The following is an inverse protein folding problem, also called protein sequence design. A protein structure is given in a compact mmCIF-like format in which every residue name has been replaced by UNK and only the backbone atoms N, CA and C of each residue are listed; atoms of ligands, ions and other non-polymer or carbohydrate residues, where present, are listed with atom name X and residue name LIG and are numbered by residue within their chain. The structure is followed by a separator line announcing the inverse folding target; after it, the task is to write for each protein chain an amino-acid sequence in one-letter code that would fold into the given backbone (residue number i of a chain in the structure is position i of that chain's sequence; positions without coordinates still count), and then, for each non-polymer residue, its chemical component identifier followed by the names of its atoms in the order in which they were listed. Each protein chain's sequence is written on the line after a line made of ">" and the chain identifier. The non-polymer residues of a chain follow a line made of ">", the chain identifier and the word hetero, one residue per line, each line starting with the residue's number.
data_IF_728923050004
#
_entry.id   IF_728923050004
#
_cell.length_a   1.000
_cell.length_b   1.000
_cell.length_c   1.000
_cell.angle_alpha   90.00
_cell.angle_beta   90.00
_cell.angle_gamma   90.00
#
_symmetry.space_group_name_H-M   'P 1'
#
loop_
_entity.id
_entity.type
_entity.pdbx_description
1 polymer ?
#
# COMPACT_ATOMS: atom_id res chain seq x y z
N UNK A 1 17.32 -8.03 3.18
CA UNK A 1 16.10 -8.54 2.65
C UNK A 1 15.90 -9.89 1.89
N UNK A 2 14.75 -10.69 2.73
CA UNK A 2 14.60 -11.62 2.03
C UNK A 2 13.41 -11.92 0.92
N UNK A 3 13.28 -12.65 0.08
CA UNK A 3 11.91 -12.80 -0.87
C UNK A 3 10.58 -13.28 0.33
N UNK A 4 9.51 -12.55 0.36
CA UNK A 4 8.31 -13.02 0.80
C UNK A 4 7.71 -13.88 -0.33
N UNK A 5 7.30 -13.03 -1.84
CA UNK A 5 6.63 -13.86 -2.44
C UNK A 5 7.38 -12.83 -4.21
N UNK A 6 6.63 -13.77 -4.73
CA UNK A 6 6.46 -13.78 -6.42
C UNK A 6 5.00 -13.57 -7.08
N UNK A 7 4.70 -12.91 -8.06
CA UNK A 7 4.02 -13.06 -8.86
C UNK A 7 3.79 -13.44 -10.13
N UNK A 8 2.66 -13.91 -11.31
CA UNK A 8 2.60 -14.29 -12.76
C UNK A 8 3.42 -12.63 -13.50
N UNK A 9 3.29 -11.87 -12.77
CA UNK A 9 3.56 -10.58 -13.78
C UNK A 9 4.94 -10.33 -13.04
N UNK A 10 5.84 -10.54 -12.38
CA UNK A 10 7.29 -10.90 -12.14
C UNK A 10 7.40 -9.72 -11.04
N UNK A 11 6.62 -9.48 -10.19
CA UNK A 11 6.88 -8.70 -9.21
C UNK A 11 7.15 -9.18 -8.27
N UNK A 12 7.81 -9.12 -7.33
CA UNK A 12 8.99 -9.23 -6.16
C UNK A 12 8.62 -8.64 -4.99
N UNK A 13 7.96 -9.33 -4.03
CA UNK A 13 8.01 -8.62 -2.25
C UNK A 13 8.89 -9.25 -1.26
N UNK A 14 9.78 -8.13 -1.01
CA UNK A 14 10.67 -8.40 0.15
C UNK A 14 10.15 -8.39 1.25
N UNK A 15 11.10 -8.82 2.63
CA UNK A 15 11.09 -8.02 3.99
C UNK A 15 12.33 -8.29 4.52
N UNK A 16 12.67 -7.52 5.95
CA UNK A 16 13.49 -7.99 6.59
C UNK A 16 13.22 -8.24 8.20
N UNK A 17 11.39 -8.37 7.97
CA UNK A 17 11.04 -8.44 9.38
C UNK A 17 10.53 -7.24 10.37
N UNK A 18 11.11 -6.24 9.43
CA UNK A 18 10.22 -4.50 9.88
C UNK A 18 10.08 -3.96 8.65
N UNK A 19 10.30 -4.01 7.45
CA UNK A 19 9.71 -3.42 6.65
C UNK A 19 9.43 -4.44 5.21
N UNK A 20 8.41 -4.20 4.58
CA UNK A 20 7.88 -4.69 3.52
C UNK A 20 8.49 -3.66 1.93
N UNK A 21 9.29 -4.57 1.03
CA UNK A 21 9.48 -4.03 -0.12
C UNK A 21 8.90 -4.13 -1.34
N UNK A 22 8.13 -3.87 -1.99
CA UNK A 22 7.61 -4.24 -3.38
C UNK A 22 8.40 -3.58 -4.30
N UNK A 23 9.19 -4.20 -5.51
CA UNK A 23 9.55 -4.46 -6.45
C UNK A 23 8.64 -4.77 -7.65
N UNK A 24 8.32 -3.51 -8.15
CA UNK A 24 6.99 -3.44 -8.98
C UNK A 24 7.69 -3.85 -10.41
N UNK A 25 6.87 -4.44 -11.65
CA UNK A 25 7.27 -4.28 -12.78
C UNK A 25 7.18 -3.26 -13.20
N UNK A 26 7.47 -2.03 -13.80
CA UNK A 26 7.47 -0.61 -14.27
C UNK A 26 6.58 -0.91 -15.65
N UNK A 27 5.07 -0.25 -15.97
CA UNK A 27 4.32 -0.37 -17.24
C UNK A 27 4.74 0.96 -17.35
N UNK A 28 5.25 0.89 -18.84
CA UNK A 28 5.33 2.17 -19.39
C UNK A 28 3.92 2.67 -20.23
N UNK A 29 2.85 2.38 -19.89
CA UNK A 29 1.82 2.83 -20.51
C UNK A 29 0.20 3.02 -19.24
N UNK A 30 1.34 2.64 -17.72
CA UNK A 30 0.79 3.03 -16.93
C UNK A 30 0.57 4.11 -16.18
N UNK A 31 -0.26 4.68 -15.44
CA UNK A 31 -0.27 5.85 -14.95
C UNK A 31 0.82 6.32 -12.97
N UNK A 32 1.25 5.09 -12.89
CA UNK A 32 2.54 5.05 -11.87
C UNK A 32 4.15 5.32 -12.27
N UNK A 33 4.21 6.58 -11.44
CA UNK A 33 5.64 7.35 -11.65
C UNK A 33 6.97 6.31 -11.81
N UNK A 34 8.09 6.44 -12.25
CA UNK A 34 9.33 5.71 -12.06
C UNK A 34 9.78 6.08 -11.23
N UNK A 35 10.16 5.04 -10.18
CA UNK A 35 10.48 5.20 -8.84
C UNK A 35 9.80 4.57 -7.85
N UNK A 36 9.32 5.65 -6.42
CA UNK A 36 8.59 5.12 -5.42
C UNK A 36 7.13 4.98 -6.57
N UNK A 37 6.50 3.93 -6.35
CA UNK A 37 4.89 3.96 -6.96
C UNK A 37 4.23 3.86 -5.62
N UNK A 38 4.42 3.72 -4.55
CA UNK A 38 3.72 4.26 -3.32
C UNK A 38 3.93 3.44 -2.04
N UNK A 39 3.80 3.89 -0.91
CA UNK A 39 4.32 3.08 0.59
C UNK A 39 2.85 2.58 0.94
N UNK A 40 3.04 2.46 2.72
CA UNK A 40 2.09 2.07 3.27
C UNK A 40 2.12 1.91 4.83
N UNK A 41 0.98 1.95 5.33
CA UNK A 41 1.09 1.88 6.82
C UNK A 41 0.60 0.73 7.33
N UNK A 42 1.29 0.18 8.16
CA UNK A 42 0.42 -0.78 9.17
C UNK A 42 -0.30 -0.10 10.53
N UNK A 43 -1.54 -0.30 10.81
CA UNK A 43 -2.14 0.31 11.55
C UNK A 43 -3.29 -0.48 12.35
N UNK A 44 -3.50 -0.21 13.71
CA UNK A 44 -3.58 -1.31 14.43
C UNK A 44 -5.51 -1.16 14.45
N UNK A 45 -6.01 -0.06 14.00
CA UNK A 45 -7.58 0.06 13.19
C UNK A 45 -8.11 1.01 12.46
N UNK A 46 -8.28 0.11 11.70
CA UNK A 46 -8.65 0.97 10.13
C UNK A 46 -9.28 1.92 10.14
N UNK A 47 -10.50 1.43 10.73
CA UNK A 47 -11.67 1.96 11.00
C UNK A 47 -11.86 2.86 11.64
N UNK A 48 -11.08 3.23 12.52
CA UNK A 48 -10.88 4.16 13.45
C UNK A 48 -10.39 5.30 12.33
N UNK A 49 -9.06 4.85 11.94
CA UNK A 49 -8.45 5.76 11.19
C UNK A 49 -9.20 6.51 10.24
N UNK A 50 -9.75 5.87 9.21
CA UNK A 50 -10.38 5.92 7.95
C UNK A 50 -11.67 6.87 8.28
N UNK A 51 -12.14 6.82 9.56
CA UNK A 51 -13.04 7.88 10.09
C UNK A 51 -12.53 9.15 10.46
N UNK A 52 -11.40 9.09 11.31
CA UNK A 52 -10.20 10.32 11.88
C UNK A 52 -10.52 10.96 10.41
N UNK A 53 -9.79 10.36 9.30
CA UNK A 53 -9.21 11.19 8.06
C UNK A 53 -10.73 11.48 7.39
N UNK A 54 -11.89 10.94 7.21
CA UNK A 54 -12.94 11.61 6.73
C UNK A 54 -13.38 13.12 7.64
N UNK A 55 -12.99 13.27 8.18
CA UNK A 55 -13.24 14.58 9.02
C UNK A 55 -11.93 15.87 8.73
N UNK A 56 -10.64 15.30 8.08
CA UNK A 56 -9.92 15.71 7.26
C UNK A 56 -10.66 16.67 6.09
N UNK A 57 -9.97 17.67 5.42
CA UNK A 57 -9.76 18.86 4.22
C UNK A 57 -8.86 17.72 3.32
N UNK A 58 -8.89 16.46 3.41
CA UNK A 58 -8.57 15.45 2.48
C UNK A 58 -9.35 14.55 1.49
N UNK A 59 -9.14 14.25 0.41
CA UNK A 59 -10.11 12.93 0.26
C UNK A 59 -9.91 11.93 1.33
N UNK A 60 -11.28 11.44 1.83
CA UNK A 60 -10.84 10.24 2.68
C UNK A 60 -10.22 8.97 2.32
N UNK A 61 -9.77 7.93 2.79
CA UNK A 61 -9.21 6.41 2.24
C UNK A 61 -10.59 6.10 1.79
N UNK A 62 -10.62 5.24 0.57
CA UNK A 62 -11.22 4.19 0.07
C UNK A 62 -11.34 2.89 0.19
N UNK A 63 -11.65 1.87 0.10
CA UNK A 63 -11.69 0.26 0.31
C UNK A 63 -11.39 0.26 -1.15
N UNK A 64 -10.44 -0.93 -0.77
CA UNK A 64 -9.67 -1.25 -2.64
C UNK A 64 -10.71 -1.83 -2.99
N UNK A 65 -10.59 -1.49 -4.62
CA UNK A 65 -12.05 -2.67 -5.47
C UNK A 65 -11.60 -4.03 -5.66
N UNK A 66 -10.34 -4.18 -5.62
CA UNK A 66 -10.13 -5.90 -5.63
C UNK A 66 -9.47 -6.24 -4.52
N UNK A 67 -9.77 -7.67 -3.90
CA UNK A 67 -9.04 -8.20 -2.63
C UNK A 67 -7.57 -8.16 -3.08
N UNK A 68 -6.55 -7.74 -2.18
CA UNK A 68 -5.24 -7.69 -2.40
C UNK A 68 -4.96 -8.26 -0.92
N UNK A 69 -3.61 -9.31 -0.77
CA UNK A 69 -3.48 -10.06 0.00
C UNK A 69 -3.12 -8.92 1.15
N UNK A 70 -2.52 -7.83 1.01
CA UNK A 70 -2.05 -6.84 1.93
C UNK A 70 -2.66 -5.34 2.18
N UNK A 71 -3.44 -4.93 1.77
CA UNK A 71 -3.87 -3.72 1.53
C UNK A 71 -5.29 -3.50 1.36
N UNK A 72 -6.15 -3.18 2.36
CA UNK A 72 -7.30 -2.94 2.45
C UNK A 72 -8.15 -1.64 1.92
N UNK A 73 -7.42 -0.41 2.22
CA UNK A 73 -7.47 1.13 2.02
C UNK A 73 -6.70 1.68 0.95
N UNK A 74 -6.82 2.91 0.05
CA UNK A 74 -5.96 3.46 -0.34
C UNK A 74 -6.34 5.19 -0.46
N UNK A 75 -5.39 5.98 0.08
CA UNK A 75 -5.23 7.52 0.12
C UNK A 75 -4.31 7.52 -0.39
N UNK A 76 -4.47 8.75 -0.62
CA UNK A 76 -3.69 9.81 -1.34
C UNK A 76 -3.12 11.28 -0.32
N UNK A 77 -1.96 11.47 -0.17
CA UNK A 77 -1.86 12.72 1.14
C UNK A 77 -1.51 13.77 0.15
N UNK A 78 -1.28 14.99 0.85
CA UNK A 78 -0.96 16.47 0.18
C UNK A 78 -0.52 16.68 -1.31
N UNK A 79 0.48 15.93 -1.08
CA UNK A 79 1.87 16.04 -2.32
C UNK A 79 1.47 15.04 -3.45
N UNK A 80 0.22 14.33 -3.23
CA UNK A 80 -0.28 13.59 -4.56
C UNK A 80 0.47 11.89 -4.19
N UNK A 81 0.85 11.56 -3.57
CA UNK A 81 1.53 10.28 -3.08
C UNK A 81 0.26 9.55 -2.98
N UNK A 82 0.59 8.04 -3.36
CA UNK A 82 -0.83 7.34 -3.18
C UNK A 82 0.00 6.76 -1.86
N UNK A 83 -0.42 6.02 -0.68
CA UNK A 83 -0.34 4.96 -0.22
C UNK A 83 -1.52 4.42 0.57
N UNK A 84 -1.48 2.91 1.16
CA UNK A 84 -1.92 2.27 1.44
C UNK A 84 -2.16 1.84 2.57
N UNK A 85 -3.57 1.38 3.32
CA UNK A 85 -3.64 1.38 4.78
C UNK A 85 -4.20 -0.51 5.32
N UNK A 86 -3.30 -0.84 5.84
CA UNK A 86 -3.44 -2.08 6.07
C UNK A 86 -3.58 -2.64 7.90
N UNK A 87 -4.67 -3.13 7.94
CA UNK A 87 -4.54 -3.86 9.42
C UNK A 87 -4.41 -5.46 9.86
N UNK A 88 -4.07 -5.76 8.99
CA UNK A 88 -3.54 -7.09 8.70
C UNK A 88 -2.06 -7.47 8.50
N UNK A 89 -1.53 -6.07 7.99
CA UNK A 89 0.09 -5.87 7.75
C UNK A 89 0.55 -6.64 6.00
N UNK A 90 2.24 -6.40 6.04
CA UNK A 90 2.45 -6.86 4.98
C UNK A 90 3.21 -8.07 4.66
N UNK A 91 2.29 -9.16 5.33
CA UNK A 91 2.57 -10.39 5.15
C UNK A 91 4.24 -10.86 6.28
N UNK A 92 4.09 -10.15 7.03
CA UNK A 92 5.45 -10.10 7.90
C UNK A 92 4.36 -9.52 9.20
N UNK A 93 5.01 -10.32 10.26
CA UNK A 93 4.18 -10.04 11.97
C UNK A 93 5.68 -9.00 12.77
#
# INVERSE_FOLDING_TARGET
>A
MELLAADESGNHFLHDGYLTLALLKLDMGGEAPAGINHFGFHVDDIGRLCSELANEPVEPPERRASPRPYAEFRAIDPEGNWFDLSEHGYGVD
#
